data_IF_993430200986
#
_entry.id   IF_993430200986
#
_cell.length_a   1.000
_cell.length_b   1.000
_cell.length_c   1.000
_cell.angle_alpha   90.00
_cell.angle_beta   90.00
_cell.angle_gamma   90.00
#
_symmetry.space_group_name_H-M   'P 1'
#
loop_
_entity.id
_entity.type
_entity.pdbx_description
1 polymer ?
#
# COMPACT_ATOMS: atom_id res chain seq x y z
N UNK A 1 -18.64 -6.01 -4.27
CA UNK A 1 -18.83 -5.62 -2.73
C UNK A 1 -18.49 -3.92 -3.29
N UNK A 2 -18.98 -2.79 -2.12
CA UNK A 2 -19.11 -1.91 -1.80
C UNK A 2 -18.07 -1.63 -1.13
N UNK A 3 -17.87 -0.08 -1.17
CA UNK A 3 -16.65 0.99 -0.19
C UNK A 3 -16.53 0.69 1.01
N UNK A 4 -17.56 -0.15 2.02
CA UNK A 4 -17.50 0.23 3.44
C UNK A 4 -17.35 -1.12 3.43
N UNK A 5 -17.54 -2.23 2.69
CA UNK A 5 -17.22 -4.01 2.80
C UNK A 5 -15.52 -3.64 2.71
N UNK A 6 -14.85 -2.88 1.89
CA UNK A 6 -13.66 -2.58 1.60
C UNK A 6 -13.02 -2.27 2.88
N UNK A 7 -13.67 -1.30 3.56
CA UNK A 7 -12.68 -0.72 4.51
C UNK A 7 -13.24 -1.61 5.97
N UNK A 8 -14.58 -2.59 6.07
CA UNK A 8 -14.39 -3.31 7.28
C UNK A 8 -13.57 -4.49 7.10
N UNK A 9 -13.20 -5.21 5.66
CA UNK A 9 -12.32 -5.82 5.78
C UNK A 9 -10.69 -5.69 6.12
N UNK A 10 -10.60 -4.13 5.27
CA UNK A 10 -9.00 -3.35 5.46
C UNK A 10 -8.95 -2.72 7.02
N UNK A 11 -9.70 -2.80 7.98
CA UNK A 11 -9.57 -1.92 8.99
C UNK A 11 -9.56 -0.78 8.97
N UNK A 12 -10.24 0.07 8.32
CA UNK A 12 -9.64 1.68 7.34
C UNK A 12 -11.41 2.21 7.54
N UNK A 13 -11.18 3.78 7.62
CA UNK A 13 -12.37 4.45 8.31
C UNK A 13 -12.85 5.20 6.33
N UNK A 14 -13.76 4.90 5.92
CA UNK A 14 -14.32 5.38 4.55
C UNK A 14 -14.65 6.56 4.86
N UNK A 15 -14.97 7.33 5.91
CA UNK A 15 -15.94 8.46 5.89
C UNK A 15 -14.26 9.55 5.76
N UNK A 16 -13.74 8.97 7.09
CA UNK A 16 -12.77 10.08 6.62
C UNK A 16 -12.09 10.11 5.06
N UNK A 17 -11.75 8.92 4.35
CA UNK A 17 -10.99 8.50 2.93
C UNK A 17 -12.27 9.06 2.14
N UNK A 18 -13.15 9.09 2.28
CA UNK A 18 -13.57 9.85 1.16
C UNK A 18 -14.61 10.98 1.04
N UNK A 19 -14.39 11.92 2.39
CA UNK A 19 -13.98 13.31 2.69
C UNK A 19 -12.38 14.10 1.97
N UNK A 20 -11.80 13.44 1.72
CA UNK A 20 -10.83 13.48 0.60
C UNK A 20 -10.50 13.35 -0.75
N UNK A 21 -11.55 12.69 -1.35
CA UNK A 21 -12.30 12.16 -2.27
C UNK A 21 -14.16 13.41 -2.68
N UNK A 22 -13.88 14.32 -2.16
CA UNK A 22 -15.37 15.07 -1.53
C UNK A 22 -16.47 14.59 -1.81
N UNK A 23 -16.46 13.48 -1.11
CA UNK A 23 -17.80 12.47 -0.94
C UNK A 23 -17.86 11.70 -2.13
N UNK A 24 -16.75 11.64 -3.21
CA UNK A 24 -17.18 11.29 -4.44
C UNK A 24 -16.64 9.51 -4.38
N UNK A 25 -17.19 8.58 -4.15
CA UNK A 25 -17.11 7.30 -4.43
C UNK A 25 -16.43 7.08 -5.63
N UNK A 26 -17.31 7.00 -6.48
CA UNK A 26 -16.51 7.14 -8.26
C UNK A 26 -15.32 7.29 -8.15
N UNK A 27 -14.76 8.40 -7.56
CA UNK A 27 -13.49 9.17 -7.92
C UNK A 27 -12.67 7.80 -7.37
N UNK A 28 -12.78 7.24 -6.38
CA UNK A 28 -12.03 7.10 -5.29
C UNK A 28 -12.12 5.43 -5.70
N UNK A 29 -13.01 4.98 -5.94
CA UNK A 29 -13.35 3.53 -6.84
C UNK A 29 -11.73 3.41 -8.24
N UNK A 30 -12.08 4.64 -9.26
CA UNK A 30 -11.35 4.58 -9.99
C UNK A 30 -10.07 4.51 -10.05
N UNK A 31 -9.70 5.30 -8.97
CA UNK A 31 -8.04 5.38 -8.56
C UNK A 31 -7.60 3.69 -7.56
N UNK A 32 -8.46 3.28 -6.68
CA UNK A 32 -8.35 1.94 -6.35
C UNK A 32 -8.38 1.18 -6.94
N UNK A 33 -9.24 1.29 -8.17
CA UNK A 33 -8.86 0.40 -9.40
C UNK A 33 -7.80 0.47 -9.93
N UNK A 34 -7.04 1.33 -10.10
CA UNK A 34 -5.72 1.45 -10.78
C UNK A 34 -4.59 1.42 -9.92
N UNK A 35 -4.97 0.82 -7.94
CA UNK A 35 -4.07 -0.03 -7.66
C UNK A 35 -3.16 -0.77 -8.19
N UNK A 36 -3.85 -1.94 -8.79
CA UNK A 36 -3.22 -3.00 -9.71
C UNK A 36 -2.54 -2.76 -10.73
N UNK A 37 -2.28 -2.15 -11.17
CA UNK A 37 -1.64 -0.86 -12.51
C UNK A 37 -0.50 -0.27 -11.87
N UNK A 38 -0.45 -0.52 -10.32
CA UNK A 38 0.90 0.28 -9.88
C UNK A 38 2.39 -0.74 -9.90
N UNK A 39 3.02 -0.19 -10.52
CA UNK A 39 4.47 -1.08 -10.53
C UNK A 39 5.22 -1.04 -9.16
N UNK A 40 5.05 -0.33 -8.13
CA UNK A 40 5.87 0.57 -6.95
C UNK A 40 6.05 -0.77 -6.23
N UNK A 41 5.22 -1.85 -5.78
CA UNK A 41 5.32 -3.14 -5.04
C UNK A 41 6.48 -3.96 -6.06
N UNK A 42 5.96 -4.53 -6.95
CA UNK A 42 7.25 -5.29 -7.93
C UNK A 42 8.48 -4.60 -7.79
N UNK A 43 8.80 -3.13 -8.18
CA UNK A 43 10.18 -2.50 -8.07
C UNK A 43 10.59 -2.40 -7.16
N UNK A 44 9.88 -2.32 -5.55
CA UNK A 44 10.46 -2.68 -4.40
C UNK A 44 10.76 -3.85 -4.11
N UNK A 45 10.58 -5.32 -4.72
CA UNK A 45 10.36 -6.63 -4.60
C UNK A 45 11.81 -6.76 -5.19
N UNK A 46 12.23 -5.70 -6.72
CA UNK A 46 13.37 -5.99 -7.15
C UNK A 46 14.57 -5.33 -6.75
N UNK A 47 14.16 -4.16 -5.98
CA UNK A 47 14.94 -3.46 -5.52
C UNK A 47 15.58 -4.08 -4.20
N UNK A 48 14.77 -5.36 -3.43
CA UNK A 48 15.25 -6.07 -2.35
C UNK A 48 16.22 -7.03 -3.08
N UNK A 49 15.42 -7.71 -3.66
CA UNK A 49 16.13 -8.72 -4.17
C UNK A 49 17.77 -8.79 -5.28
N UNK A 50 17.93 -7.13 -5.44
CA UNK A 50 19.35 -6.72 -5.93
C UNK A 50 20.20 -5.82 -4.60
N UNK A 51 19.61 -5.80 -3.59
CA UNK A 51 20.22 -5.06 -2.85
C UNK A 51 20.16 -3.38 -3.12
N UNK A 52 19.51 -3.07 -3.73
CA UNK A 52 19.37 -1.72 -4.39
C UNK A 52 18.77 -0.66 -3.16
N UNK A 53 20.12 -0.46 -2.07
CA UNK A 53 19.27 0.36 -0.88
C UNK A 53 18.50 1.88 -1.24
N UNK A 54 19.34 2.44 -2.42
CA UNK A 54 18.08 3.80 -2.34
C UNK A 54 16.69 3.32 -2.93
N UNK A 55 16.70 1.89 -4.01
CA UNK A 55 15.66 1.60 -4.59
C UNK A 55 14.58 1.32 -3.45
N UNK A 56 14.95 0.46 -2.38
CA UNK A 56 14.60 0.12 -1.50
C UNK A 56 13.57 1.29 -0.64
N UNK A 57 14.44 2.23 -0.32
CA UNK A 57 14.10 3.37 0.71
C UNK A 57 12.86 4.26 -0.35
N UNK A 58 13.17 4.46 -1.66
CA UNK A 58 12.48 5.20 -2.77
C UNK A 58 11.13 4.46 -3.17
N UNK A 59 11.18 3.40 -3.22
CA UNK A 59 10.15 2.28 -3.91
C UNK A 59 9.01 1.95 -2.77
N UNK A 60 9.80 1.89 -0.93
CA UNK A 60 8.53 1.66 0.46
C UNK A 60 8.18 3.14 0.57
N UNK A 61 8.83 4.20 0.13
CA UNK A 61 8.23 5.51 0.32
C UNK A 61 7.47 5.76 -0.47
N UNK A 62 7.59 5.50 -2.20
CA UNK A 62 6.14 5.67 -2.65
C UNK A 62 4.87 4.56 -2.43
N UNK A 63 4.98 3.59 -2.15
CA UNK A 63 4.20 3.03 -1.82
C UNK A 63 2.93 3.05 -0.69
N UNK A 64 4.23 3.65 0.27
CA UNK A 64 3.41 4.43 2.04
C UNK A 64 2.38 5.29 1.29
N UNK A 65 3.04 6.78 0.13
CA UNK A 65 2.07 7.41 -0.24
C UNK A 65 1.06 6.90 -0.96
N UNK A 66 1.03 5.99 -1.51
CA UNK A 66 -0.33 5.59 -2.75
C UNK A 66 -0.99 5.20 -2.26
N UNK A 67 -0.63 3.96 -0.62
CA UNK A 67 -1.37 4.05 0.51
C UNK A 67 -1.96 4.20 1.17
N UNK A 68 -1.67 5.13 1.42
CA UNK A 68 -2.31 6.35 2.59
C UNK A 68 -3.02 7.32 1.97
N UNK A 69 -2.80 7.69 0.75
CA UNK A 69 -3.89 8.26 -0.47
C UNK A 69 -5.51 7.65 -0.20
N UNK A 70 -5.56 6.22 -0.76
CA UNK A 70 -6.41 5.64 -0.97
C UNK A 70 -7.03 5.12 0.19
N UNK A 71 -6.27 5.23 1.35
CA UNK A 71 -6.81 4.73 2.73
C UNK A 71 -6.43 3.41 3.01
N UNK A 72 -5.45 2.78 2.62
CA UNK A 72 -4.93 1.44 3.15
C UNK A 72 -4.23 1.71 3.97
N UNK A 73 -4.70 1.52 5.28
CA UNK A 73 -3.56 2.39 6.27
C UNK A 73 -2.42 0.95 6.91
N UNK A 74 -3.05 0.21 6.94
CA UNK A 74 -2.20 -1.43 7.05
C UNK A 74 -1.09 -1.28 6.56
N UNK A 75 -1.10 -1.15 5.01
CA UNK A 75 -0.25 -1.22 3.96
C UNK A 75 0.63 -0.14 3.80
N UNK A 76 0.08 1.27 4.25
CA UNK A 76 0.59 2.69 4.17
C UNK A 76 2.11 1.99 5.43
N UNK A 77 1.30 1.29 7.03
CA UNK A 77 2.45 1.31 7.88
C UNK A 77 3.29 0.46 7.64
N UNK A 78 3.44 -0.63 7.53
CA UNK A 78 3.76 -1.66 7.17
C UNK A 78 4.82 -1.20 5.64
N UNK A 79 4.84 -0.62 4.88
CA UNK A 79 5.84 0.29 3.65
C UNK A 79 6.39 1.44 4.82
N UNK A 80 6.07 1.83 6.02
CA UNK A 80 6.92 3.05 6.54
C UNK A 80 8.05 2.20 7.30
N UNK A 81 7.66 0.71 7.98
CA UNK A 81 8.64 -0.03 8.43
C UNK A 81 9.65 -0.19 7.34
N UNK A 82 9.75 -0.30 6.23
CA UNK A 82 10.60 -1.15 5.58
C UNK A 82 11.44 0.48 4.98
N UNK A 83 10.35 1.50 4.90
CA UNK A 83 11.35 2.77 5.02
C UNK A 83 12.14 3.28 6.19
N UNK A 84 11.65 2.92 7.32
CA UNK A 84 12.58 3.47 8.87
C UNK A 84 13.88 2.66 8.72
N UNK A 85 13.32 0.86 8.41
CA UNK A 85 14.77 0.16 8.30
C UNK A 85 15.81 0.45 7.27
N UNK A 86 15.17 1.18 6.34
CA UNK A 86 16.09 1.28 5.07
C UNK A 86 17.24 2.58 5.62
N UNK A 87 16.70 3.96 6.36
CA UNK A 87 16.99 4.86 6.56
C UNK A 87 18.08 4.78 7.90
N UNK A 88 17.72 3.60 8.54
CA UNK A 88 18.65 3.40 9.64
C UNK A 88 19.41 2.10 8.96
N UNK A 89 19.63 2.01 8.16
CA UNK A 89 20.27 0.76 7.72
C UNK A 89 20.34 -0.54 8.13
N UNK A 90 18.98 -0.83 8.67
CA UNK A 90 18.98 -2.35 9.11
C UNK A 90 18.26 -3.08 8.18
N UNK A 91 19.00 -3.18 7.21
CA UNK A 91 18.74 -4.27 5.90
C UNK A 91 18.56 -5.39 5.77
N UNK A 92 19.16 -6.11 7.18
CA UNK A 92 18.65 -7.06 7.30
C UNK A 92 17.16 -7.71 7.81
N UNK A 93 16.76 -6.42 8.51
CA UNK A 93 14.95 -7.00 8.74
C UNK A 93 14.00 -6.41 7.52
N UNK A 94 14.80 -5.50 6.66
CA UNK A 94 13.89 -5.58 5.18
C UNK A 94 13.02 -7.09 4.38
N UNK A 95 13.70 -8.31 4.29
CA UNK A 95 12.86 -9.19 3.85
C UNK A 95 11.66 -9.50 4.80
N UNK A 96 12.13 -9.91 5.96
CA UNK A 96 10.72 -10.02 7.30
C UNK A 96 9.73 -8.99 6.94
N UNK A 97 10.37 -7.40 7.08
CA UNK A 97 9.01 -6.87 7.28
C UNK A 97 8.20 -6.64 5.42
N UNK A 98 8.79 -6.94 3.96
CA UNK A 98 8.76 -7.24 2.79
C UNK A 98 7.12 -8.25 3.13
N UNK A 99 8.20 -9.23 3.87
CA UNK A 99 6.65 -10.53 3.52
C UNK A 99 5.57 -9.94 4.37
N UNK A 100 5.62 -9.28 5.83
CA UNK A 100 4.67 -8.52 5.96
C UNK A 100 3.84 -7.84 4.80
N UNK A 101 4.48 -7.02 4.35
CA UNK A 101 4.14 -6.21 3.44
C UNK A 101 3.23 -6.61 2.56
N UNK A 102 3.17 -7.96 1.87
CA UNK A 102 3.27 -8.08 0.82
C UNK A 102 1.98 -9.19 0.93
N UNK A 103 1.92 -9.82 2.52
CA UNK A 103 0.39 -10.47 2.95
C UNK A 103 -0.65 -9.17 2.77
N UNK A 104 -0.29 -8.39 3.62
CA UNK A 104 -1.30 -7.12 3.38
C UNK A 104 -1.53 -6.77 1.89
N UNK A 105 -0.65 -6.43 0.99
CA UNK A 105 -0.50 -6.28 -0.30
C UNK A 105 -2.17 -6.62 -1.09
N UNK A 106 -1.75 -7.86 -1.07
CA UNK A 106 -2.75 -9.61 -1.82
C UNK A 106 -4.11 -8.91 -1.21
N UNK A 107 -3.84 -8.85 -0.08
CA UNK A 107 -5.59 -8.78 0.86
C UNK A 107 -6.11 -7.59 0.16
N UNK A 108 -5.21 -6.45 0.36
CA UNK A 108 -5.81 -5.03 -0.17
C UNK A 108 -6.08 -4.86 -2.23
N UNK A 109 -5.41 -5.88 -3.01
CA UNK A 109 -5.80 -6.09 -4.31
C UNK A 109 -7.20 -7.26 -4.93
N UNK A 110 -7.57 -8.19 -3.40
CA UNK A 110 -8.10 -9.05 -3.28
C UNK A 110 -9.50 -8.32 -3.04
N UNK A 111 -9.64 -7.50 -2.33
CA UNK A 111 -10.68 -6.56 -2.19
C UNK A 111 -11.43 -5.01 -3.26
N UNK A 112 -10.55 -4.90 -3.63
CA UNK A 112 -9.94 -3.73 -4.53
C UNK A 112 -10.69 -4.70 -5.93
N UNK A 113 -10.27 -5.80 -6.25
CA UNK A 113 -10.41 -6.34 -7.50
C UNK A 113 -11.95 -6.96 -7.57
N UNK A 114 -12.95 -7.47 -6.19
CA UNK A 114 -14.31 -6.98 -6.21
C UNK A 114 -15.22 -6.28 -6.28
N UNK A 115 -14.56 -4.26 -6.24
CA UNK A 115 -15.41 -3.41 -5.90
C UNK A 115 -16.37 -3.68 -7.09
N UNK A 116 -17.60 -3.33 -7.01
CA UNK A 116 -18.73 -3.12 -7.98
C UNK A 116 -18.63 -1.81 -8.77
#
# INVERSE_FOLDING_TARGET
MNIYDVFDILDGDAETVLARFAGNEGLWKRFAGKFSDDETFQRLNTSIDSQDYKGIEMYAHTLKGVAANLGFEQLSRDAASIVSAAREQEFEKVPALFNVLAKEYNKVLECVGRLD
#
